data_IF_747826104917
#
_entry.id   IF_747826104917
#
_cell.length_a   1.000
_cell.length_b   1.000
_cell.length_c   1.000
_cell.angle_alpha   90.00
_cell.angle_beta   90.00
_cell.angle_gamma   90.00
#
_symmetry.space_group_name_H-M   'P 1'
#
loop_
_entity.id
_entity.type
_entity.pdbx_description
1 polymer ?
#
# COMPACT_ATOMS: atom_id res chain seq x y z
N UNK A 1 -2.11 27.09 10.99
CA UNK A 1 -1.57 28.08 9.98
C UNK A 1 -0.22 27.55 9.62
N UNK A 2 0.92 27.96 10.81
CA UNK A 2 1.93 27.26 10.68
C UNK A 2 2.64 25.92 9.98
N UNK A 3 1.95 24.61 9.86
CA UNK A 3 1.57 23.46 9.32
C UNK A 3 1.93 23.64 8.14
N UNK A 4 1.41 24.64 7.10
CA UNK A 4 1.32 24.48 5.81
C UNK A 4 2.77 25.12 5.06
N UNK A 5 3.27 26.04 5.54
CA UNK A 5 4.47 26.79 5.06
C UNK A 5 5.42 25.61 5.16
N UNK A 6 5.48 24.10 5.39
CA UNK A 6 6.57 23.30 5.84
C UNK A 6 6.65 22.30 3.85
N UNK A 7 5.46 21.97 3.80
CA UNK A 7 5.07 21.25 2.91
C UNK A 7 5.35 22.13 1.67
N UNK A 8 5.13 23.61 1.29
CA UNK A 8 5.68 24.43 0.36
C UNK A 8 7.08 24.50 0.44
N UNK A 9 7.91 24.49 1.28
CA UNK A 9 9.34 24.54 1.30
C UNK A 9 10.20 23.20 0.88
N UNK A 10 9.32 21.90 1.03
CA UNK A 10 9.66 21.11 0.15
C UNK A 10 9.84 20.70 -0.95
N UNK A 11 8.62 21.43 -1.81
CA UNK A 11 7.98 21.35 -3.31
C UNK A 11 9.07 22.48 -3.89
N UNK A 12 9.43 23.71 -3.42
CA UNK A 12 10.00 24.71 -3.78
C UNK A 12 12.03 24.31 -4.11
N UNK A 13 12.22 23.46 -3.10
CA UNK A 13 13.36 23.37 -3.32
C UNK A 13 14.42 21.98 -4.56
N UNK A 14 13.57 21.46 -4.96
CA UNK A 14 13.82 20.65 -6.43
C UNK A 14 13.89 21.36 -7.84
N UNK A 15 13.47 22.50 -8.01
CA UNK A 15 14.58 22.71 -9.10
C UNK A 15 15.58 22.94 -9.54
N UNK A 16 16.35 21.51 -9.43
CA UNK A 16 17.65 21.21 -9.47
C UNK A 16 18.02 20.99 -11.36
N UNK A 17 18.59 22.63 -11.80
CA UNK A 17 19.34 22.47 -13.06
C UNK A 17 19.34 20.84 -13.77
N UNK A 18 19.30 21.55 -15.17
CA UNK A 18 18.97 20.33 -16.21
C UNK A 18 20.60 20.26 -16.41
N UNK A 19 21.61 19.55 -15.69
CA UNK A 19 22.49 18.93 -15.73
C UNK A 19 22.23 18.16 -16.93
N UNK A 20 22.71 17.48 -18.26
CA UNK A 20 22.13 16.65 -18.61
C UNK A 20 22.16 15.39 -17.73
N UNK A 21 21.47 14.94 -17.56
CA UNK A 21 21.29 13.71 -16.27
C UNK A 21 21.60 12.42 -17.02
N UNK A 22 22.96 11.52 -16.17
CA UNK A 22 23.21 10.66 -17.38
C UNK A 22 21.93 9.53 -16.85
N UNK A 23 21.59 8.20 -18.25
CA UNK A 23 20.40 7.77 -18.02
C UNK A 23 20.99 6.45 -17.11
N UNK A 24 19.95 6.06 -16.39
CA UNK A 24 20.51 5.08 -15.02
C UNK A 24 19.35 3.84 -16.04
N UNK A 25 20.08 2.54 -16.18
CA UNK A 25 19.41 1.40 -16.62
C UNK A 25 18.63 1.04 -15.15
N UNK A 26 19.02 0.68 -14.35
CA UNK A 26 18.60 0.11 -13.24
C UNK A 26 18.41 1.05 -11.53
N UNK A 27 17.94 0.98 -10.89
CA UNK A 27 17.65 1.59 -10.01
C UNK A 27 16.93 0.44 -8.91
N UNK A 28 17.44 0.80 -7.61
CA UNK A 28 16.88 0.24 -5.87
C UNK A 28 16.35 1.47 -4.89
N UNK A 29 14.97 1.24 -4.37
CA UNK A 29 14.67 2.25 -3.96
C UNK A 29 13.57 1.59 -2.70
N UNK A 30 13.44 2.48 -1.83
CA UNK A 30 11.97 2.20 -1.03
C UNK A 30 10.83 2.80 -1.42
N UNK A 31 10.06 2.41 -0.61
CA UNK A 31 8.82 3.22 -0.58
C UNK A 31 7.94 2.87 0.22
N UNK A 32 6.72 3.75 0.81
CA UNK A 32 5.65 4.10 1.47
C UNK A 32 4.31 4.03 0.52
N UNK A 33 3.65 2.98 0.77
CA UNK A 33 2.57 2.84 -0.03
C UNK A 33 1.21 3.00 1.10
N UNK A 34 -0.03 3.31 0.50
CA UNK A 34 -1.42 3.54 1.17
C UNK A 34 -2.01 2.32 0.49
N UNK A 35 -3.58 1.69 0.76
CA UNK A 35 -4.13 2.44 2.22
C UNK A 35 -3.38 1.48 3.65
N UNK A 36 -2.60 0.78 3.36
CA UNK A 36 -2.46 -0.99 3.97
C UNK A 36 -1.07 -0.05 4.52
N UNK A 37 -0.60 1.18 4.66
CA UNK A 37 0.61 1.94 5.46
C UNK A 37 1.73 1.15 4.89
N UNK A 38 2.11 0.41 3.84
CA UNK A 38 3.10 -0.56 3.68
C UNK A 38 4.50 0.08 3.33
N UNK A 39 5.86 -0.32 3.83
CA UNK A 39 6.78 0.02 3.79
C UNK A 39 7.51 -1.58 2.94
N UNK A 40 7.80 -1.00 1.85
CA UNK A 40 8.78 -1.78 1.26
C UNK A 40 10.18 -0.99 0.16
N UNK A 41 10.58 -2.52 -0.28
CA UNK A 41 11.78 -2.39 -1.34
C UNK A 41 11.32 -2.56 -2.76
N UNK A 42 11.85 -1.74 -3.75
CA UNK A 42 11.82 -1.67 -5.12
C UNK A 42 13.27 -1.87 -5.92
N UNK A 43 12.66 -2.47 -6.83
CA UNK A 43 13.73 -2.75 -7.86
C UNK A 43 13.08 -2.19 -9.53
N UNK A 44 14.02 -1.24 -9.93
CA UNK A 44 13.48 -0.48 -11.18
C UNK A 44 14.40 -1.03 -12.83
N UNK A 45 14.31 -1.93 -13.58
CA UNK A 45 14.64 -1.85 -14.84
C UNK A 45 14.40 -1.58 -15.65
N UNK A 46 14.55 -0.40 -16.50
CA UNK A 46 14.43 0.36 -17.57
C UNK A 46 14.63 -0.98 -19.01
N UNK A 47 13.25 -1.03 -19.47
CA UNK A 47 13.13 -1.52 -20.94
C UNK A 47 13.41 -0.68 -21.85
N UNK A 48 12.83 0.57 -21.96
CA UNK A 48 12.93 0.97 -23.12
C UNK A 48 12.94 2.23 -22.36
N UNK A 49 13.14 3.82 -23.31
CA UNK A 49 13.37 5.16 -22.89
C UNK A 49 12.24 5.68 -22.20
N UNK A 50 11.12 4.93 -22.27
CA UNK A 50 9.90 5.18 -22.34
C UNK A 50 9.36 4.13 -20.57
N UNK A 51 9.52 3.05 -20.84
CA UNK A 51 9.14 2.11 -19.95
C UNK A 51 10.15 1.25 -19.27
N UNK A 52 9.37 1.23 -17.75
CA UNK A 52 10.37 0.56 -16.68
C UNK A 52 9.65 -0.65 -15.97
N UNK A 53 10.07 -1.49 -16.23
CA UNK A 53 10.03 -2.66 -15.46
C UNK A 53 9.99 -2.61 -13.87
N UNK A 54 8.82 -2.65 -12.96
CA UNK A 54 9.34 -2.53 -11.43
C UNK A 54 9.09 -3.68 -10.88
N UNK A 55 10.01 -4.38 -10.27
CA UNK A 55 9.97 -5.71 -9.10
C UNK A 55 10.11 -4.83 -7.40
N UNK A 56 8.68 -5.28 -6.96
CA UNK A 56 8.63 -4.69 -5.36
C UNK A 56 8.12 -6.22 -4.86
N UNK A 57 8.82 -5.69 -3.15
CA UNK A 57 8.08 -6.46 -1.97
C UNK A 57 7.95 -5.41 -0.92
N UNK A 58 6.86 -5.44 -0.21
CA UNK A 58 6.28 -4.69 0.84
C UNK A 58 5.75 -5.70 2.13
N UNK A 59 5.81 -4.91 2.82
CA UNK A 59 5.38 -5.20 4.35
C UNK A 59 4.40 -3.99 4.88
N UNK A 60 2.97 -4.37 5.22
CA UNK A 60 2.17 -3.26 6.43
C UNK A 60 2.70 -3.25 7.27
N UNK A 61 2.17 -2.07 7.94
CA UNK A 61 2.89 -1.99 9.04
C UNK A 61 1.54 -2.51 10.43
N UNK A 62 2.19 -3.51 11.24
CA UNK A 62 0.99 -4.10 12.00
C UNK A 62 0.45 -2.88 12.88
N UNK A 63 -0.69 -2.96 12.92
CA UNK A 63 -1.47 -2.49 13.84
C UNK A 63 -1.83 -3.12 15.32
N UNK A 64 -1.26 -2.43 16.64
CA UNK A 64 -2.08 -3.29 17.72
C UNK A 64 -2.87 -2.71 18.10
N UNK A 65 -4.05 -3.32 18.86
CA UNK A 65 -5.22 -2.68 19.61
C UNK A 65 -5.65 -3.22 20.92
N UNK A 66 -5.38 -2.75 22.15
CA UNK A 66 -5.83 -2.97 23.77
C UNK A 66 -6.78 -2.86 24.04
N UNK A 67 -7.05 -4.06 25.13
CA UNK A 67 -8.33 -3.88 25.43
C UNK A 67 -9.37 -2.57 26.21
N UNK A 68 -7.85 -1.47 26.24
CA UNK A 68 -8.43 0.25 26.83
C UNK A 68 -8.66 0.63 25.71
N UNK A 69 -8.03 0.18 24.45
CA UNK A 69 -8.19 1.33 23.27
C UNK A 69 -8.37 0.39 22.10
N UNK A 70 -9.43 0.03 22.14
CA UNK A 70 -10.43 -1.16 21.00
C UNK A 70 -10.39 -0.49 20.17
N UNK A 71 -10.00 -1.92 18.89
CA UNK A 71 -10.71 -1.58 17.45
C UNK A 71 -12.33 -1.59 17.41
N UNK A 72 -12.98 -0.76 16.73
CA UNK A 72 -14.60 -0.89 16.50
C UNK A 72 -14.68 -0.88 14.59
N UNK A 73 -15.33 -1.82 14.63
CA UNK A 73 -15.37 -2.14 12.89
C UNK A 73 -16.41 -0.67 12.89
N UNK A 74 -17.26 -0.78 12.81
CA UNK A 74 -18.00 0.43 13.09
C UNK A 74 -18.55 2.05 13.04
N UNK A 75 -16.85 2.26 13.58
CA UNK A 75 -16.37 3.47 13.80
C UNK A 75 -17.61 4.14 14.98
N UNK A 76 -18.22 3.92 15.19
CA UNK A 76 -19.65 4.34 16.76
C UNK A 76 -19.64 3.88 17.77
N UNK A 77 -18.36 2.90 18.18
CA UNK A 77 -18.51 2.61 19.32
C UNK A 77 -19.29 1.37 19.62
N UNK A 78 -20.14 1.41 19.40
CA UNK A 78 -21.64 1.21 19.73
C UNK A 78 -21.67 -0.46 20.19
N UNK A 79 -20.92 -1.33 18.96
CA UNK A 79 -20.66 -2.67 19.08
C UNK A 79 -19.51 -3.48 20.06
N UNK A 80 -19.77 -4.23 19.61
CA UNK A 80 -18.41 -5.17 20.18
C UNK A 80 -17.00 -4.38 19.52
N UNK A 81 -16.12 -3.75 20.93
CA UNK A 81 -14.59 -3.75 20.55
C UNK A 81 -13.96 -4.95 20.40
N UNK A 82 -12.87 -4.99 19.80
CA UNK A 82 -11.39 -5.76 19.61
C UNK A 82 -10.15 -5.90 20.31
N UNK A 83 -9.96 -6.52 20.38
CA UNK A 83 -7.99 -6.29 20.84
C UNK A 83 -7.36 -7.29 20.09
N UNK A 84 -6.25 -6.98 19.72
CA UNK A 84 -5.10 -8.05 19.01
C UNK A 84 -5.08 -7.21 17.95
N UNK A 85 -4.21 -8.00 16.73
CA UNK A 85 -3.14 -7.44 15.85
C UNK A 85 -3.94 -7.41 14.25
N UNK A 86 -3.78 -6.37 14.17
CA UNK A 86 -4.19 -6.43 12.33
C UNK A 86 -3.09 -6.10 11.32
N UNK A 87 -3.11 -6.39 9.83
CA UNK A 87 -2.38 -6.07 8.97
C UNK A 87 -0.82 -6.44 9.00
N UNK A 88 -0.66 -8.01 9.54
CA UNK A 88 -0.16 -8.95 9.47
C UNK A 88 0.27 -9.25 8.27
N UNK A 89 1.86 -9.19 7.44
CA UNK A 89 1.74 -9.87 6.06
C UNK A 89 2.81 -9.51 5.09
N UNK A 90 2.54 -9.58 3.81
CA UNK A 90 3.70 -8.71 2.48
C UNK A 90 2.56 -9.00 1.29
N UNK A 91 3.28 -7.83 0.83
CA UNK A 91 2.79 -8.01 -1.04
C UNK A 91 4.10 -8.08 -1.64
N UNK A 92 4.02 -9.47 -2.64
CA UNK A 92 5.28 -8.77 -3.80
C UNK A 92 4.63 -8.88 -5.01
N UNK A 93 5.39 -8.04 -6.00
CA UNK A 93 4.62 -7.63 -7.35
C UNK A 93 5.21 -6.97 -8.61
N UNK A 94 4.91 -6.80 -9.47
CA UNK A 94 5.56 -6.18 -10.77
C UNK A 94 4.67 -5.27 -11.18
N UNK A 95 5.11 -4.30 -11.42
CA UNK A 95 4.71 -3.12 -12.13
C UNK A 95 5.30 -2.61 -13.86
N UNK A 96 4.61 -2.04 -14.25
CA UNK A 96 4.82 -1.68 -15.32
C UNK A 96 5.12 -0.29 -15.96
N UNK A 97 5.49 0.52 -15.66
CA UNK A 97 5.32 1.99 -15.93
C UNK A 97 5.85 2.74 -16.98
N UNK A 98 5.12 3.03 -17.60
CA UNK A 98 5.18 3.92 -19.13
C UNK A 98 4.68 5.45 -18.62
N UNK A 99 5.55 6.19 -19.41
CA UNK A 99 5.80 7.66 -20.01
C UNK A 99 5.06 7.92 -21.34
N UNK A 100 4.46 8.28 -21.78
CA UNK A 100 3.53 8.90 -22.58
C UNK A 100 4.34 10.04 -23.31
N UNK A 101 4.33 11.20 -22.51
CA UNK A 101 4.51 12.12 -23.12
C UNK A 101 6.35 12.59 -23.30
N UNK A 102 6.60 13.15 -24.44
CA UNK A 102 8.69 13.18 -24.19
C UNK A 102 8.76 14.45 -24.06
N UNK A 103 7.62 15.38 -23.88
CA UNK A 103 7.99 16.58 -22.90
C UNK A 103 7.79 17.23 -21.58
N UNK A 104 7.25 15.62 -21.12
CA UNK A 104 6.40 15.41 -20.11
C UNK A 104 7.00 14.07 -19.68
N UNK A 105 7.90 13.97 -19.69
CA UNK A 105 8.47 13.01 -19.07
C UNK A 105 8.71 12.29 -17.44
N UNK A 106 8.42 13.01 -16.50
CA UNK A 106 8.40 13.13 -15.12
C UNK A 106 6.71 12.08 -14.76
N UNK A 107 5.92 12.83 -16.32
CA UNK A 107 4.63 11.53 -16.13
C UNK A 107 4.90 10.53 -16.31
N UNK A 108 3.76 9.39 -15.65
CA UNK A 108 3.80 8.09 -16.22
C UNK A 108 2.60 7.81 -16.00
N UNK A 109 1.80 6.95 -16.81
CA UNK A 109 0.76 5.59 -16.36
C UNK A 109 1.85 4.91 -15.80
N UNK A 110 0.77 3.83 -14.76
CA UNK A 110 1.62 2.31 -14.69
C UNK A 110 0.42 1.27 -14.35
N UNK A 111 0.74 -0.13 -14.50
CA UNK A 111 -0.09 -0.96 -14.27
C UNK A 111 1.07 -2.12 -13.86
N UNK A 112 0.04 -3.21 -12.97
CA UNK A 112 0.89 -4.02 -12.11
C UNK A 112 -0.04 -5.20 -11.51
N UNK A 113 0.41 -6.65 -11.17
CA UNK A 113 0.27 -7.09 -10.10
C UNK A 113 0.88 -8.04 -9.60
N UNK A 114 0.79 -8.73 -8.69
CA UNK A 114 1.18 -9.65 -7.48
C UNK A 114 0.58 -10.15 -6.59
N UNK A 115 1.21 -10.81 -5.56
CA UNK A 115 0.41 -11.45 -4.73
C UNK A 115 0.63 -11.08 -3.07
N UNK A 116 -0.65 -10.86 -2.42
CA UNK A 116 -0.63 -10.59 -1.23
C UNK A 116 -1.10 -11.46 -0.21
N UNK A 117 -0.64 -11.20 1.15
CA UNK A 117 -0.91 -11.94 2.32
C UNK A 117 -0.92 -11.01 3.50
N UNK A 118 -2.18 -11.01 3.46
CA UNK A 118 -2.76 -10.16 4.71
C UNK A 118 -3.27 -11.10 6.28
N UNK A 119 -3.40 -10.43 6.95
CA UNK A 119 -3.55 -11.06 7.97
C UNK A 119 -3.75 -10.55 9.36
N UNK A 120 -4.50 -11.15 10.43
CA UNK A 120 -4.95 -10.78 11.72
C UNK A 120 -5.40 -11.32 12.53
N UNK A 121 -5.00 -10.97 14.07
CA UNK A 121 -5.57 -12.05 15.00
C UNK A 121 -6.38 -10.97 16.22
N UNK A 122 -7.98 -11.33 16.23
CA UNK A 122 -8.40 -10.32 16.95
C UNK A 122 -8.76 -11.05 18.23
N UNK A 123 -9.08 -11.00 19.11
CA UNK A 123 -10.17 -11.15 20.30
C UNK A 123 -11.58 -10.08 20.76
N UNK A 124 -12.43 -10.77 20.52
CA UNK A 124 -13.72 -9.30 20.99
C UNK A 124 -14.12 -9.69 22.15
N UNK A 125 -13.89 -8.11 23.13
CA UNK A 125 -13.94 -8.38 24.78
C UNK A 125 -15.00 -8.62 25.26
N UNK A 126 -16.68 -8.78 24.64
CA UNK A 126 -17.70 -8.83 24.97
C UNK A 126 -17.80 -10.40 25.01
N UNK A 127 -17.54 -11.20 24.26
CA UNK A 127 -17.64 -12.83 23.93
C UNK A 127 -16.32 -13.69 23.93
N UNK A 128 -15.47 -13.13 23.60
CA UNK A 128 -13.56 -13.63 24.41
C UNK A 128 -13.51 -14.82 23.16
N UNK A 129 -14.04 -14.30 21.78
CA UNK A 129 -14.23 -15.30 21.02
C UNK A 129 -12.70 -15.13 20.41
N UNK A 130 -11.78 -15.41 19.61
CA UNK A 130 -11.28 -15.63 18.68
C UNK A 130 -11.39 -15.42 17.33
N UNK A 131 -10.74 -14.37 16.47
CA UNK A 131 -11.04 -13.92 15.58
C UNK A 131 -9.75 -13.98 14.22
N UNK A 132 -9.63 -15.02 13.31
CA UNK A 132 -8.67 -15.32 12.35
C UNK A 132 -9.21 -14.66 11.05
N UNK A 133 -8.44 -13.05 10.70
CA UNK A 133 -8.36 -12.92 9.44
C UNK A 133 -7.70 -12.38 8.56
N UNK A 134 -7.67 -13.39 7.33
CA UNK A 134 -6.79 -14.40 6.24
C UNK A 134 -7.56 -13.42 5.51
N UNK A 135 -6.26 -12.73 4.16
CA UNK A 135 -6.46 -12.24 2.84
C UNK A 135 -5.24 -12.56 2.22
N UNK A 136 -5.03 -13.53 1.01
CA UNK A 136 -4.45 -14.15 0.77
C UNK A 136 -4.99 -14.27 -1.11
N UNK A 137 -4.03 -13.57 -2.31
CA UNK A 137 -4.32 -13.97 -3.23
C UNK A 137 -4.00 -13.03 -4.41
N UNK A 138 -4.01 -12.87 -5.75
CA UNK A 138 -3.87 -11.85 -6.64
C UNK A 138 -4.76 -10.71 -6.09
N UNK A 139 -3.06 -9.54 -6.22
CA UNK A 139 -3.63 -8.26 -6.23
C UNK A 139 -3.73 -7.33 -7.89
N UNK A 140 -4.07 -6.65 -8.35
CA UNK A 140 -4.13 -5.73 -9.43
C UNK A 140 -3.74 -4.07 -8.91
N UNK A 141 -2.94 -3.77 -9.64
CA UNK A 141 -2.37 -1.71 -9.41
C UNK A 141 -2.87 -1.57 -10.77
N UNK A 142 -3.32 -0.15 -10.52
CA UNK A 142 -2.96 0.55 -11.84
C UNK A 142 -3.29 2.22 -11.71
N UNK A 143 -2.52 3.18 -12.32
CA UNK A 143 -2.86 4.31 -11.82
C UNK A 143 -2.00 5.49 -12.69
N UNK A 144 -1.45 6.53 -12.41
CA UNK A 144 -0.45 7.96 -12.57
C UNK A 144 0.36 8.07 -11.81
N UNK A 145 1.25 8.40 -12.09
CA UNK A 145 2.34 8.99 -11.32
C UNK A 145 3.45 10.08 -11.96
N UNK A 146 3.98 10.46 -10.91
CA UNK A 146 4.95 11.62 -10.80
C UNK A 146 6.55 11.20 -10.75
N UNK A 147 7.53 11.60 -11.51
CA UNK A 147 8.80 11.52 -10.94
C UNK A 147 9.18 9.97 -11.69
N UNK A 148 10.33 9.76 -10.88
CA UNK A 148 11.13 8.43 -10.87
C UNK A 148 12.01 8.21 -11.92
N UNK A 149 12.16 9.16 -12.99
CA UNK A 149 13.13 9.51 -14.04
C UNK A 149 13.86 8.74 -13.94
N UNK A 150 14.60 7.78 -15.02
CA UNK A 150 15.67 6.90 -14.96
C UNK A 150 16.85 7.46 -15.68
N UNK A 151 17.22 8.11 -14.66
CA UNK A 151 18.73 8.90 -14.19
C UNK A 151 19.96 8.61 -13.15
N UNK A 152 20.29 8.46 -13.28
CA UNK A 152 21.78 8.13 -12.26
C UNK A 152 21.86 9.07 -10.91
N UNK A 153 22.01 8.74 -10.37
CA UNK A 153 21.85 9.22 -9.00
C UNK A 153 20.47 9.28 -7.90
N UNK A 154 19.79 10.12 -7.13
CA UNK A 154 18.61 10.14 -6.45
C UNK A 154 17.29 10.42 -7.19
N UNK A 155 16.61 9.38 -7.21
CA UNK A 155 15.21 9.80 -8.02
C UNK A 155 14.09 9.60 -6.98
N UNK A 156 13.13 10.13 -7.11
CA UNK A 156 11.91 10.77 -6.37
C UNK A 156 10.54 10.56 -7.34
N UNK A 157 9.13 10.04 -6.50
CA UNK A 157 8.04 9.58 -7.28
C UNK A 157 7.13 9.70 -6.00
N UNK A 158 6.03 9.89 -6.95
CA UNK A 158 4.66 9.69 -6.20
C UNK A 158 3.70 8.56 -7.15
N UNK A 159 2.82 8.53 -6.86
CA UNK A 159 2.04 7.70 -7.67
C UNK A 159 0.62 7.85 -6.80
N UNK A 160 -0.48 7.51 -7.54
CA UNK A 160 -1.79 7.96 -7.06
C UNK A 160 -2.41 6.87 -7.99
N UNK A 161 -3.46 6.20 -8.05
CA UNK A 161 -4.54 4.78 -8.36
C UNK A 161 -5.28 4.17 -7.61
N UNK A 162 -5.57 3.12 -7.74
CA UNK A 162 -6.63 2.07 -7.84
C UNK A 162 -5.71 0.55 -7.18
N UNK A 163 -5.99 -0.10 -6.57
CA UNK A 163 -5.55 -1.25 -6.03
C UNK A 163 -6.72 -2.30 -5.80
N UNK A 164 -7.28 -3.62 -6.28
CA UNK A 164 -7.63 -4.16 -6.42
C UNK A 164 -6.98 -5.12 -5.82
N UNK A 165 -7.71 -5.80 -4.63
CA UNK A 165 -7.22 -7.25 -3.64
C UNK A 165 -7.89 -8.20 -3.35
N UNK A 166 -7.32 -9.28 -3.00
CA UNK A 166 -8.61 -10.48 -3.00
C UNK A 166 -9.38 -9.84 -1.57
N UNK A 167 -10.48 -10.34 -1.30
CA UNK A 167 -11.73 -10.20 -0.15
C UNK A 167 -10.83 -11.32 1.32
N UNK A 168 -11.50 -10.74 2.17
CA UNK A 168 -10.82 -11.63 3.55
C UNK A 168 -11.70 -12.59 3.45
N UNK A 169 -11.49 -13.15 4.31
CA UNK A 169 -12.21 -14.51 4.96
C UNK A 169 -11.52 -14.23 6.64
N UNK A 170 -12.32 -14.66 7.26
CA UNK A 170 -12.62 -14.82 8.67
C UNK A 170 -12.73 -16.50 9.09
N UNK A 171 -12.07 -16.63 10.17
CA UNK A 171 -12.26 -17.97 11.11
C UNK A 171 -12.51 -17.54 12.73
N UNK A 172 -13.44 -18.15 13.46
CA UNK A 172 -13.70 -17.46 14.68
C UNK A 172 -13.11 -18.78 15.50
N UNK A 173 -13.11 -19.09 16.38
CA UNK A 173 -12.24 -20.03 17.45
C UNK A 173 -12.80 -19.55 18.60
N UNK A 174 -14.06 -20.88 19.22
CA UNK A 174 -14.83 -21.16 20.02
C UNK A 174 -15.74 -21.44 20.33
N UNK A 175 -16.57 -22.18 21.29
CA UNK A 175 -17.74 -22.91 22.24
C UNK A 175 -18.94 -22.34 21.17
N UNK A 176 -19.64 -22.78 20.23
CA UNK A 176 -21.14 -21.89 19.64
C UNK A 176 -20.52 -21.13 18.97
N UNK A 177 -19.33 -20.68 17.95
CA UNK A 177 -18.48 -19.98 17.50
C UNK A 177 -19.71 -19.39 15.88
N UNK A 178 -20.37 -20.08 15.59
CA UNK A 178 -21.68 -19.84 14.31
C UNK A 178 -21.86 -18.51 14.06
N UNK A 179 -22.25 -17.71 14.89
CA UNK A 179 -23.24 -16.52 15.07
C UNK A 179 -22.29 -15.57 14.96
N UNK A 180 -21.08 -15.72 16.00
CA UNK A 180 -19.82 -14.71 15.94
C UNK A 180 -19.21 -15.05 14.87
N UNK A 181 -19.06 -16.15 14.07
CA UNK A 181 -18.16 -16.30 12.75
C UNK A 181 -19.29 -15.67 11.87
N UNK A 182 -20.78 -15.78 11.79
CA UNK A 182 -21.74 -15.02 10.56
C UNK A 182 -21.70 -13.87 10.55
N UNK A 183 -21.69 -13.42 11.79
CA UNK A 183 -21.42 -11.87 12.21
C UNK A 183 -20.37 -11.26 12.07
N UNK A 184 -18.86 -11.85 11.98
CA UNK A 184 -17.61 -11.08 11.30
C UNK A 184 -17.57 -11.49 9.95
N UNK A 185 -18.17 -12.44 9.05
CA UNK A 185 -18.25 -12.63 7.90
C UNK A 185 -19.22 -11.24 7.28
N UNK A 186 -20.20 -11.11 7.84
CA UNK A 186 -21.55 -10.03 7.30
C UNK A 186 -20.30 -9.14 7.75
N UNK A 187 -19.45 -8.24 8.69
CA UNK A 187 -18.92 -6.96 8.94
C UNK A 187 -18.07 -7.10 8.07
N UNK A 188 -17.81 -8.02 7.72
CA UNK A 188 -16.09 -8.04 6.43
C UNK A 188 -16.75 -7.75 5.67
N UNK A 189 -17.84 -8.29 4.90
CA UNK A 189 -18.48 -8.17 3.22
C UNK A 189 -18.68 -6.88 2.95
N UNK A 190 -19.37 -6.03 4.27
CA UNK A 190 -20.09 -4.80 4.21
C UNK A 190 -18.68 -3.62 4.01
N UNK A 191 -17.59 -4.05 4.22
CA UNK A 191 -16.36 -2.84 4.55
C UNK A 191 -15.30 -3.74 3.42
N UNK A 192 -15.77 -4.67 2.41
CA UNK A 192 -15.11 -4.89 1.10
C UNK A 192 -15.82 -3.58 -0.02
N UNK A 193 -14.58 -3.16 -0.40
CA UNK A 193 -14.09 -2.50 -1.53
C UNK A 193 -14.16 -3.16 -2.70
N UNK A 194 -14.44 -3.35 -4.07
CA UNK A 194 -14.10 -3.43 -4.87
C UNK A 194 -12.31 -2.84 -5.86
N UNK A 195 -12.76 -1.75 -5.14
CA UNK A 195 -11.09 -0.67 -5.15
C UNK A 195 -10.93 0.08 -3.87
N UNK A 196 -9.34 -0.41 -3.87
CA UNK A 196 -8.83 0.66 -2.96
C UNK A 196 -8.27 1.91 -3.39
N UNK A 197 -8.11 3.01 -2.85
CA UNK A 197 -7.44 4.12 -3.63
C UNK A 197 -5.98 3.88 -2.79
N UNK A 198 -4.89 3.99 -3.97
CA UNK A 198 -3.93 3.61 -3.60
C UNK A 198 -2.82 5.36 -3.85
N UNK A 199 -2.09 5.48 -2.42
CA UNK A 199 -1.10 6.44 -2.96
C UNK A 199 -0.02 5.90 -2.73
N UNK A 200 1.13 5.82 -3.29
CA UNK A 200 2.40 5.63 -2.18
C UNK A 200 3.80 6.53 -3.00
N UNK A 201 4.89 7.32 -2.04
CA UNK A 201 5.99 7.75 -2.21
C UNK A 201 7.43 6.91 -2.28
N UNK A 202 7.77 6.86 -3.29
CA UNK A 202 9.39 6.64 -3.58
C UNK A 202 10.75 6.99 -3.67
N UNK A 203 11.39 6.33 -3.22
CA UNK A 203 12.76 7.13 -2.76
C UNK A 203 13.45 6.14 -3.88
N UNK A 204 14.20 6.16 -4.72
CA UNK A 204 15.32 5.27 -5.48
C UNK A 204 17.07 6.01 -5.53
N UNK A 205 18.11 5.52 -6.07
CA UNK A 205 19.25 5.45 -6.32
C UNK A 205 19.34 4.49 -7.81
N UNK A 206 19.86 5.69 -8.78
CA UNK A 206 19.77 4.88 -10.17
C UNK A 206 21.14 4.82 -10.85
N UNK A 207 21.67 3.71 -11.06
CA UNK A 207 23.12 3.11 -11.79
C UNK A 207 22.42 2.88 -12.88
#
# INVERSE_FOLDING_TARGET
MKKLHILLLFIGGFSLSAIAQEYAENSFGIYTSGPAQAFGLQWNHQITEKTTFTAHYGQPVEQSWDADAPYYPNDDQTGQGYSGTTFQGSWTGVVLNHRPFENFDAFRVYAGAGVVRLGGNLEGLTDGYRYFINGHGPFQTMGVGYGLKPVKGLQWGVDVGLLRVPGFTTQTDGIDAAAAQASMDLTMRNHELPFFPNAQITLAWGF
#
